data_IF_051143081361
#
_entry.id   IF_051143081361
#
_cell.length_a   1.000
_cell.length_b   1.000
_cell.length_c   1.000
_cell.angle_alpha   90.00
_cell.angle_beta   90.00
_cell.angle_gamma   90.00
#
_symmetry.space_group_name_H-M   'P 1'
#
loop_
_entity.id
_entity.type
_entity.pdbx_description
1 polymer ?
#
# COMPACT_ATOMS: atom_id res chain seq x y z
N UNK A 1 -4.78 -12.10 -8.16
CA UNK A 1 -5.18 -11.12 -7.16
C UNK A 1 -6.54 -12.18 -6.15
N UNK A 2 -6.45 -11.88 -4.94
CA UNK A 2 -6.98 -12.31 -3.54
C UNK A 2 -8.58 -12.21 -3.67
N UNK A 3 -9.14 -11.00 -4.52
CA UNK A 3 -10.64 -10.67 -4.94
C UNK A 3 -11.11 -11.34 -6.15
N UNK A 4 -10.26 -11.60 -7.17
CA UNK A 4 -10.57 -12.27 -8.52
C UNK A 4 -10.15 -13.75 -8.40
N UNK A 5 -9.57 -14.36 -7.63
CA UNK A 5 -9.24 -15.71 -7.88
C UNK A 5 -9.06 -16.46 -6.77
N UNK A 6 -10.33 -17.25 -6.50
CA UNK A 6 -10.22 -18.31 -5.45
C UNK A 6 -8.90 -19.10 -4.69
N UNK A 7 -8.39 -19.31 -6.16
CA UNK A 7 -6.48 -19.79 -5.02
C UNK A 7 -5.91 -19.17 -4.57
N UNK A 8 -6.22 -17.60 -5.00
CA UNK A 8 -5.16 -16.43 -4.25
C UNK A 8 -5.95 -16.25 -3.25
N UNK A 9 -7.16 -16.18 -2.57
CA UNK A 9 -7.66 -15.78 -1.87
C UNK A 9 -7.96 -17.13 -0.52
N UNK A 10 -7.27 -18.59 -1.06
CA UNK A 10 -7.23 -19.42 -0.19
C UNK A 10 -5.98 -19.75 0.54
N UNK A 11 -4.93 -19.22 -0.37
CA UNK A 11 -3.78 -18.75 0.51
C UNK A 11 -3.44 -17.29 1.35
N UNK A 12 -4.46 -16.66 1.00
CA UNK A 12 -4.24 -15.54 2.13
C UNK A 12 -5.31 -16.09 3.52
N UNK A 13 -4.77 -14.55 4.27
CA UNK A 13 -5.35 -15.01 5.72
C UNK A 13 -6.96 -14.72 5.85
N UNK A 14 -7.92 -15.25 6.67
CA UNK A 14 -9.19 -15.99 6.04
C UNK A 14 -9.87 -14.48 7.07
N UNK A 15 -9.21 -13.90 7.86
CA UNK A 15 -9.55 -12.48 8.22
C UNK A 15 -9.67 -11.31 7.61
N UNK A 16 -9.19 -11.44 6.26
CA UNK A 16 -8.92 -9.86 5.80
C UNK A 16 -10.31 -10.19 4.53
N UNK A 17 -10.32 -8.67 3.57
CA UNK A 17 -11.28 -8.62 2.66
C UNK A 17 -10.50 -7.73 1.87
N UNK A 18 -10.96 -7.69 0.52
CA UNK A 18 -10.08 -6.65 -0.35
C UNK A 18 -10.73 -5.47 -0.35
N UNK A 19 -10.95 -4.63 0.44
CA UNK A 19 -11.42 -3.05 0.96
C UNK A 19 -10.02 -3.27 1.73
N UNK A 20 -9.10 -3.71 1.89
CA UNK A 20 -8.11 -3.09 2.56
C UNK A 20 -6.35 -3.21 1.94
N UNK A 21 -6.89 -3.48 0.52
CA UNK A 21 -6.00 -2.89 -0.48
C UNK A 21 -5.45 -1.42 -1.32
N UNK A 22 -4.96 -1.05 -1.38
CA UNK A 22 -4.65 0.30 -1.97
C UNK A 22 -5.36 0.42 -2.75
N UNK A 23 -6.42 1.35 -2.95
CA UNK A 23 -6.62 1.26 -4.43
C UNK A 23 -6.11 2.88 -5.37
N UNK A 24 -5.32 3.23 -4.79
CA UNK A 24 -4.41 4.19 -5.69
C UNK A 24 -3.24 3.98 -4.97
N UNK A 25 -1.88 4.40 -5.62
CA UNK A 25 -0.88 4.33 -5.70
C UNK A 25 0.25 5.35 -6.11
N UNK A 26 1.09 6.27 -5.60
CA UNK A 26 1.89 7.66 -6.18
C UNK A 26 3.22 6.55 -6.11
N UNK A 27 3.99 5.80 -7.36
CA UNK A 27 4.97 5.50 -7.81
C UNK A 27 6.44 6.15 -7.85
N UNK A 28 6.08 7.59 -8.04
CA UNK A 28 7.43 8.58 -7.93
C UNK A 28 7.73 8.87 -9.22
N UNK A 29 8.57 9.62 -9.72
CA UNK A 29 10.17 8.98 -9.47
C UNK A 29 10.42 9.71 -8.07
N UNK A 30 11.71 9.73 -7.68
CA UNK A 30 11.91 10.24 -6.36
C UNK A 30 12.61 11.84 -6.93
N UNK A 31 12.24 12.77 -6.05
CA UNK A 31 12.54 13.92 -5.68
C UNK A 31 11.30 15.04 -7.07
N UNK A 32 10.30 14.56 -7.20
CA UNK A 32 9.37 15.19 -8.10
C UNK A 32 7.95 15.46 -7.33
N UNK A 33 8.23 15.92 -6.15
CA UNK A 33 7.48 15.76 -4.79
C UNK A 33 6.60 15.01 -4.57
N UNK A 34 6.60 13.80 -4.89
CA UNK A 34 5.69 13.07 -3.67
C UNK A 34 4.84 13.07 -3.04
N UNK A 35 5.70 13.43 -1.61
CA UNK A 35 5.13 13.70 -0.75
C UNK A 35 4.93 14.88 -0.58
N UNK A 36 5.04 16.04 -1.17
CA UNK A 36 3.70 17.13 -1.24
C UNK A 36 2.78 16.92 -1.94
N UNK A 37 2.16 15.93 -2.72
CA UNK A 37 1.19 15.06 -3.25
C UNK A 37 0.63 14.36 -2.25
N UNK A 38 1.27 13.41 -1.99
CA UNK A 38 0.30 12.97 -0.57
C UNK A 38 0.24 13.69 0.10
N UNK A 39 0.90 15.10 0.68
CA UNK A 39 0.60 15.65 2.10
C UNK A 39 -1.13 16.26 1.78
N UNK A 40 -0.79 16.76 0.14
CA UNK A 40 -2.35 17.17 -0.09
C UNK A 40 -3.35 16.12 -0.60
N UNK A 41 -3.09 15.15 -0.55
CA UNK A 41 -3.83 14.29 -0.89
C UNK A 41 -4.54 13.84 0.55
N UNK A 42 -4.05 13.66 1.49
CA UNK A 42 -4.18 13.23 2.65
C UNK A 42 -5.44 14.44 3.56
N UNK A 43 -5.40 15.41 2.81
CA UNK A 43 -6.08 16.97 3.63
C UNK A 43 -7.51 16.50 3.35
N UNK A 44 -7.83 15.48 1.96
CA UNK A 44 -9.21 15.22 1.33
C UNK A 44 -10.11 14.31 2.53
N UNK A 45 -11.33 14.30 3.05
CA UNK A 45 -11.93 13.75 3.62
C UNK A 45 -11.96 11.94 3.38
N UNK A 46 -12.19 11.97 2.33
CA UNK A 46 -12.22 10.33 1.31
C UNK A 46 -11.39 9.91 1.02
N UNK A 47 -10.20 9.99 1.43
CA UNK A 47 -8.51 9.87 1.48
C UNK A 47 -7.95 9.22 2.84
N UNK A 48 -8.01 8.03 2.84
CA UNK A 48 -6.82 7.75 3.63
C UNK A 48 -5.53 7.18 3.64
N UNK A 49 -4.41 7.38 4.18
CA UNK A 49 -3.11 7.01 4.28
C UNK A 49 -2.86 5.71 5.29
N UNK A 50 -1.46 5.58 4.03
CA UNK A 50 -1.19 3.86 4.81
C UNK A 50 -0.77 4.68 6.14
N UNK A 51 -0.47 3.62 7.12
CA UNK A 51 0.60 4.12 8.32
C UNK A 51 2.00 4.38 7.91
N UNK A 52 2.99 5.11 8.98
CA UNK A 52 4.31 5.23 8.57
C UNK A 52 5.19 4.69 9.09
N UNK A 53 6.13 3.97 8.39
CA UNK A 53 6.88 3.33 9.22
C UNK A 53 8.36 4.43 9.32
N UNK A 54 8.67 3.37 10.56
CA UNK A 54 9.90 4.42 11.38
C UNK A 54 11.19 4.39 10.40
N UNK A 55 11.40 3.49 8.72
CA UNK A 55 12.90 3.51 8.14
C UNK A 55 12.24 4.32 7.03
N UNK A 56 11.06 4.25 6.43
CA UNK A 56 10.46 5.05 5.23
C UNK A 56 9.36 6.19 5.35
N UNK A 57 9.84 6.40 6.74
CA UNK A 57 8.36 7.74 7.04
C UNK A 57 6.68 7.57 6.18
N UNK A 58 6.49 8.27 5.17
CA UNK A 58 5.35 7.79 4.53
C UNK A 58 5.41 6.70 3.37
N UNK A 59 6.43 6.14 2.68
CA UNK A 59 6.52 4.96 1.85
C UNK A 59 6.63 3.74 2.45
N UNK A 60 5.99 2.96 1.93
CA UNK A 60 5.10 1.35 2.22
C UNK A 60 6.62 0.73 1.33
N UNK A 61 7.07 0.94 0.42
CA UNK A 61 8.13 0.18 -0.18
C UNK A 61 7.42 -1.46 -0.41
N UNK A 62 6.49 -1.31 -0.51
CA UNK A 62 6.05 -3.10 -0.73
C UNK A 62 6.88 -3.70 -1.98
N UNK A 63 6.54 -3.23 -2.81
CA UNK A 63 7.53 -3.81 -4.32
C UNK A 63 8.26 -3.16 -4.57
N UNK A 64 9.25 -2.72 -3.19
CA UNK A 64 10.79 -2.93 -3.74
C UNK A 64 11.40 -4.48 -3.40
N UNK A 65 12.89 -4.86 -3.74
CA UNK A 65 13.35 -5.76 -3.44
C UNK A 65 13.30 -6.44 -2.34
N UNK A 66 13.39 -5.97 -1.23
CA UNK A 66 13.31 -6.62 0.32
C UNK A 66 12.03 -6.59 0.90
N UNK A 67 11.12 -5.98 0.53
CA UNK A 67 9.48 -6.14 1.25
C UNK A 67 8.61 -7.41 0.83
N UNK A 68 8.63 -7.21 -1.02
CA UNK A 68 7.35 -8.10 -1.43
C UNK A 68 7.72 -9.37 -1.11
N UNK A 69 8.90 -10.01 -0.95
CA UNK A 69 9.28 -11.56 -0.59
C UNK A 69 8.74 -11.74 1.01
N UNK A 70 8.02 -10.87 1.35
CA UNK A 70 7.43 -11.08 3.19
C UNK A 70 5.85 -11.00 3.04
N UNK A 71 5.56 -11.03 1.89
CA UNK A 71 3.90 -11.75 1.61
C UNK A 71 3.34 -10.32 1.61
N UNK A 72 1.60 -10.35 1.25
CA UNK A 72 0.91 -9.14 1.31
C UNK A 72 0.38 -8.82 2.76
N UNK A 73 0.73 -9.67 3.60
CA UNK A 73 0.71 -8.92 5.08
C UNK A 73 1.75 -8.30 6.13
N UNK A 74 2.44 -8.52 5.13
CA UNK A 74 3.85 -6.93 5.70
C UNK A 74 3.35 -6.32 6.30
#
# INVERSE_FOLDING_TARGET
NPCDDKRHRDIWSKEKTCDRLPKFLVVGPQKTGTTALYLFLIMHPSIISNSPSPKTFEEVQFFNRNNYHRGIDW
#
